data_IF_045896743086
#
_entry.id   IF_045896743086
#
_cell.length_a   1.000
_cell.length_b   1.000
_cell.length_c   1.000
_cell.angle_alpha   90.00
_cell.angle_beta   90.00
_cell.angle_gamma   90.00
#
_symmetry.space_group_name_H-M   'P 1'
#
loop_
_entity.id
_entity.type
_entity.pdbx_description
1 polymer ?
#
# COMPACT_ATOMS: atom_id res chain seq x y z
N UNK A 1 -13.61 -20.51 -3.89
CA UNK A 1 -14.56 -19.54 -4.91
C UNK A 1 -13.90 -18.13 -4.88
N UNK A 2 -13.22 -17.12 -3.78
CA UNK A 2 -13.20 -15.80 -4.09
C UNK A 2 -11.52 -15.80 -4.66
N UNK A 3 -10.75 -16.84 -4.49
CA UNK A 3 -9.43 -17.31 -5.51
C UNK A 3 -10.14 -16.74 -6.97
N UNK A 4 -10.76 -16.93 -7.47
CA UNK A 4 -11.56 -16.94 -8.75
C UNK A 4 -12.03 -15.87 -9.54
N UNK A 5 -12.08 -15.11 -8.54
CA UNK A 5 -12.93 -13.18 -8.95
C UNK A 5 -11.75 -12.45 -8.50
N UNK A 6 -10.64 -12.62 -9.25
CA UNK A 6 -9.78 -11.44 -9.26
C UNK A 6 -10.33 -10.23 -9.64
N UNK A 7 -10.85 -10.06 -10.40
CA UNK A 7 -11.79 -8.18 -10.76
C UNK A 7 -12.58 -7.80 -9.77
N UNK A 8 -13.23 -8.68 -8.58
CA UNK A 8 -13.77 -8.62 -7.36
C UNK A 8 -12.68 -7.94 -6.08
N UNK A 9 -11.88 -9.00 -6.20
CA UNK A 9 -10.95 -8.35 -5.73
C UNK A 9 -9.98 -6.89 -5.70
N UNK A 10 -9.67 -6.81 -7.44
CA UNK A 10 -8.94 -5.81 -7.53
C UNK A 10 -10.08 -4.21 -7.22
N UNK A 11 -11.21 -4.70 -7.08
CA UNK A 11 -12.31 -3.11 -7.06
C UNK A 11 -12.30 -2.97 -5.56
N UNK A 12 -12.48 -3.62 -4.82
CA UNK A 12 -12.40 -3.98 -3.12
C UNK A 12 -11.07 -2.70 -2.73
N UNK A 13 -10.05 -3.70 -3.52
CA UNK A 13 -8.63 -2.58 -3.13
C UNK A 13 -8.23 -1.47 -3.65
N UNK A 14 -8.74 -1.35 -5.06
CA UNK A 14 -9.41 0.37 -5.61
C UNK A 14 -9.84 1.18 -4.75
N UNK A 15 -10.97 0.25 -4.62
CA UNK A 15 -11.67 1.15 -4.01
C UNK A 15 -11.34 2.04 -2.46
N UNK A 16 -10.37 1.12 -1.90
CA UNK A 16 -9.80 1.31 -0.47
C UNK A 16 -8.49 2.22 -0.64
N UNK A 17 -7.96 2.11 -1.80
CA UNK A 17 -6.66 2.37 -2.00
C UNK A 17 -7.07 4.31 -2.40
N UNK A 18 -8.33 4.48 -2.65
CA UNK A 18 -8.85 6.07 -3.27
C UNK A 18 -9.94 6.45 -2.16
N UNK A 19 -10.01 5.24 -1.46
CA UNK A 19 -11.11 5.83 -0.16
C UNK A 19 -11.13 5.35 0.65
N UNK A 20 -9.55 5.22 1.58
CA UNK A 20 -9.24 4.54 2.69
C UNK A 20 -10.29 4.76 3.98
N UNK A 21 -10.39 3.72 4.65
CA UNK A 21 -11.13 4.20 6.28
C UNK A 21 -9.99 4.92 7.29
N UNK A 22 -8.70 4.45 7.28
CA UNK A 22 -7.97 5.48 7.61
C UNK A 22 -6.84 5.70 6.75
N UNK A 23 -6.20 6.96 6.82
CA UNK A 23 -5.23 7.49 6.27
C UNK A 23 -3.67 6.72 6.12
N UNK A 24 -3.54 6.42 7.42
CA UNK A 24 -2.16 5.90 7.50
C UNK A 24 -2.65 5.21 9.13
N UNK A 25 -1.22 4.49 9.16
CA UNK A 25 -0.86 3.89 10.24
C UNK A 25 0.25 4.20 11.55
N UNK A 26 0.31 4.42 12.34
CA UNK A 26 1.49 4.53 13.52
C UNK A 26 2.18 2.80 14.28
N UNK A 27 3.32 3.64 14.10
CA UNK A 27 4.06 2.25 14.83
C UNK A 27 4.98 3.10 15.40
N UNK A 28 5.66 2.25 16.83
CA UNK A 28 6.78 2.21 17.68
C UNK A 28 7.72 1.42 17.26
N UNK A 29 9.10 2.12 17.16
CA UNK A 29 10.15 1.41 16.91
C UNK A 29 10.29 0.34 18.31
N UNK A 30 11.09 -0.69 18.02
CA UNK A 30 11.07 -1.85 19.23
C UNK A 30 12.49 -1.88 19.82
N UNK A 31 13.22 -1.47 18.60
CA UNK A 31 14.65 -1.44 18.37
C UNK A 31 15.45 -0.18 17.73
N UNK A 32 16.13 0.41 17.68
CA UNK A 32 17.30 1.17 17.08
C UNK A 32 17.41 0.20 15.29
N UNK A 33 17.07 1.15 14.75
CA UNK A 33 16.78 0.85 12.95
C UNK A 33 17.64 1.58 12.37
N UNK A 34 18.40 1.04 11.53
CA UNK A 34 18.71 1.40 9.98
C UNK A 34 17.71 1.99 8.70
N UNK A 35 17.05 2.74 8.75
CA UNK A 35 15.88 2.45 7.36
C UNK A 35 16.38 3.51 5.88
N UNK A 36 16.57 3.16 5.02
CA UNK A 36 16.85 4.28 4.07
C UNK A 36 18.24 4.88 4.04
N UNK A 37 19.39 4.44 5.26
CA UNK A 37 20.78 4.83 5.60
C UNK A 37 20.14 5.81 6.84
N UNK A 38 19.11 6.47 7.47
CA UNK A 38 18.85 6.70 8.46
C UNK A 38 18.76 5.94 9.78
N UNK A 39 19.57 6.54 10.62
CA UNK A 39 19.29 5.76 11.92
C UNK A 39 18.25 6.27 13.02
N UNK A 40 17.24 5.18 13.33
CA UNK A 40 16.02 5.59 13.69
C UNK A 40 16.00 4.92 14.86
N UNK A 41 15.91 5.53 16.01
CA UNK A 41 15.91 5.50 17.49
C UNK A 41 15.07 4.29 17.89
N UNK A 42 15.04 3.56 18.96
CA UNK A 42 13.96 2.81 19.57
C UNK A 42 13.06 3.46 20.17
N UNK A 43 11.74 3.24 20.46
CA UNK A 43 10.93 3.63 21.07
C UNK A 43 10.35 5.35 19.87
N UNK A 44 10.65 5.45 19.08
CA UNK A 44 10.71 6.37 17.28
C UNK A 44 8.83 6.17 17.63
N UNK A 45 8.21 7.07 17.45
CA UNK A 45 6.81 7.09 16.71
C UNK A 45 6.94 7.22 15.08
N UNK A 46 6.95 6.00 14.54
CA UNK A 46 6.50 6.01 12.74
C UNK A 46 5.32 6.41 12.47
N UNK A 47 4.83 7.19 11.73
CA UNK A 47 3.58 7.69 10.84
C UNK A 47 3.40 7.06 9.37
N UNK A 48 2.94 6.00 8.87
CA UNK A 48 3.04 5.50 7.82
C UNK A 48 1.78 5.98 6.51
N UNK A 49 1.98 6.79 6.12
CA UNK A 49 0.63 8.16 6.07
C UNK A 49 0.41 7.26 4.32
N UNK A 50 0.10 6.18 4.27
CA UNK A 50 -0.43 5.38 3.04
C UNK A 50 -1.40 5.99 1.97
N UNK A 51 -2.07 7.01 2.50
CA UNK A 51 -3.34 7.56 1.42
C UNK A 51 -2.44 8.40 0.88
N UNK A 52 -1.58 9.61 1.15
CA UNK A 52 -0.25 10.21 0.02
C UNK A 52 0.76 9.06 -0.21
N UNK A 53 1.01 8.30 -0.22
CA UNK A 53 1.76 6.82 -0.82
C UNK A 53 1.09 6.53 -2.02
N UNK A 54 -0.63 6.85 -1.72
CA UNK A 54 -1.59 5.81 -2.78
C UNK A 54 -1.57 6.62 -3.41
N UNK A 55 -1.77 7.87 -3.74
CA UNK A 55 -1.53 9.42 -4.39
C UNK A 55 -0.52 9.71 -5.29
N UNK A 56 0.53 9.24 -5.54
CA UNK A 56 1.60 9.77 -5.87
C UNK A 56 1.66 8.59 -7.29
N UNK A 57 1.65 9.59 -8.23
CA UNK A 57 2.62 8.69 -9.78
C UNK A 57 3.67 7.62 -9.71
N UNK A 58 4.41 7.86 -8.95
CA UNK A 58 5.58 7.08 -8.31
C UNK A 58 5.51 5.63 -8.08
N UNK A 59 4.31 5.57 -7.17
CA UNK A 59 4.01 4.40 -6.39
C UNK A 59 2.78 3.69 -7.88
N UNK A 60 1.51 4.49 -7.82
CA UNK A 60 0.75 4.09 -8.55
C UNK A 60 0.34 5.15 -9.98
N UNK A 61 0.92 4.56 -10.78
CA UNK A 61 0.48 5.42 -12.43
C UNK A 61 -1.04 5.82 -12.64
N UNK A 62 -1.35 6.93 -12.91
CA UNK A 62 -2.17 8.04 -13.09
C UNK A 62 -3.22 7.64 -12.10
N UNK A 63 -2.72 7.92 -10.45
CA UNK A 63 -2.97 7.49 -8.98
C UNK A 63 -4.91 8.00 -8.84
N UNK A 64 -5.19 9.23 -9.68
CA UNK A 64 -6.62 9.44 -9.38
C UNK A 64 -7.42 8.51 -9.93
N UNK A 65 -6.86 8.06 -10.96
CA UNK A 65 -8.13 6.99 -12.06
C UNK A 65 -8.72 6.20 -11.07
N UNK A 66 -9.67 5.66 -11.14
CA UNK A 66 -10.03 4.37 -10.69
C UNK A 66 -10.07 2.99 -11.64
N UNK A 67 -8.93 2.27 -11.08
CA UNK A 67 -8.45 1.30 -12.22
C UNK A 67 -7.99 -0.23 -11.64
N UNK A 68 -9.28 -0.92 -11.10
CA UNK A 68 -8.93 -2.19 -10.35
C UNK A 68 -8.36 -3.14 -11.15
N UNK A 69 -8.00 -3.05 -12.52
CA UNK A 69 -7.44 -4.07 -12.88
C UNK A 69 -5.92 -4.15 -12.55
N UNK A 70 -5.31 -2.70 -12.19
CA UNK A 70 -4.04 -2.70 -12.02
C UNK A 70 -3.74 -3.72 -10.20
N UNK A 71 -4.83 -4.17 -9.87
CA UNK A 71 -4.65 -5.47 -8.73
C UNK A 71 -4.97 -7.21 -9.02
N UNK A 72 -5.18 -7.63 -10.66
CA UNK A 72 -5.21 -8.32 -11.27
C UNK A 72 -3.66 -8.76 -11.66
N UNK A 73 -3.48 -9.76 -11.67
CA UNK A 73 -1.78 -10.19 -11.89
C UNK A 73 -1.68 -10.95 -13.45
N UNK A 74 -1.29 -10.14 -14.01
CA UNK A 74 -1.02 -10.71 -15.77
C UNK A 74 -0.25 -11.91 -15.66
N UNK A 75 0.80 -11.61 -14.54
CA UNK A 75 1.92 -13.06 -14.48
C UNK A 75 2.15 -13.66 -13.11
N UNK A 76 2.27 -14.63 -12.68
CA UNK A 76 2.44 -15.38 -11.88
C UNK A 76 3.42 -14.76 -10.81
N UNK A 77 4.79 -14.06 -11.31
CA UNK A 77 5.57 -13.00 -11.08
C UNK A 77 5.32 -12.11 -10.27
N UNK A 78 4.02 -11.36 -11.30
CA UNK A 78 3.81 -9.73 -10.40
C UNK A 78 3.93 -9.73 -9.11
N UNK A 79 4.86 -8.96 -8.66
CA UNK A 79 5.21 -8.31 -7.13
C UNK A 79 3.13 -7.75 -7.08
N UNK A 80 2.36 -8.04 -6.68
CA UNK A 80 1.14 -7.46 -5.68
C UNK A 80 1.88 -6.91 -5.14
N UNK A 81 1.90 -5.48 -4.72
CA UNK A 81 1.82 -4.99 -3.52
C UNK A 81 0.97 -5.04 -2.61
N UNK A 82 0.84 -5.29 -1.11
CA UNK A 82 -0.37 -5.50 -0.54
C UNK A 82 -0.90 -4.41 0.00
N UNK A 83 -2.18 -4.21 0.18
CA UNK A 83 -3.13 -3.38 0.58
C UNK A 83 -2.59 -3.21 2.31
N UNK A 84 -1.37 -1.73 2.19
CA UNK A 84 -0.53 -1.41 3.04
C UNK A 84 0.60 -1.96 3.44
N UNK A 85 1.50 -2.26 2.46
CA UNK A 85 2.67 -2.73 2.29
C UNK A 85 3.49 -1.84 1.54
N UNK A 86 2.72 -0.31 1.55
CA UNK A 86 3.39 1.03 1.12
C UNK A 86 3.93 1.49 2.59
#
# INVERSE_FOLDING_TARGET
>A
DIQHLPLIRGLVKETLRLFPVLPGNGRITQDDLVLAGYLIPKGTQLALCHYSTSMDDENFPSPLDFRPDRWVRKHSLDRLDNFGSI
#
